data_IF_611980548504
#
_entry.id   IF_611980548504
#
_cell.length_a   1.000
_cell.length_b   1.000
_cell.length_c   1.000
_cell.angle_alpha   90.00
_cell.angle_beta   90.00
_cell.angle_gamma   90.00
#
_symmetry.space_group_name_H-M   'P 1'
#
loop_
_entity.id
_entity.type
_entity.pdbx_description
1 polymer ?
#
# COMPACT_ATOMS: atom_id res chain seq x y z
N UNK A 1 -23.56 6.41 -11.48
CA UNK A 1 -23.06 5.95 -10.34
C UNK A 1 -22.10 5.09 -11.00
N UNK A 2 -20.90 5.43 -10.53
CA UNK A 2 -19.35 4.81 -10.78
C UNK A 2 -18.88 3.44 -10.03
N UNK A 3 -18.74 2.69 -11.02
CA UNK A 3 -18.14 1.41 -10.31
C UNK A 3 -16.57 1.81 -10.17
N UNK A 4 -16.24 1.15 -8.70
CA UNK A 4 -14.73 1.51 -8.19
C UNK A 4 -14.49 0.16 -7.74
N UNK A 5 -13.44 -0.10 -8.67
CA UNK A 5 -13.07 -1.30 -9.17
C UNK A 5 -11.74 -1.70 -7.98
N UNK A 6 -11.72 -2.69 -7.83
CA UNK A 6 -10.35 -3.49 -7.14
C UNK A 6 -9.64 -3.87 -7.77
N UNK A 7 -8.05 -3.70 -7.71
CA UNK A 7 -6.77 -4.75 -8.30
C UNK A 7 -6.37 -5.27 -8.08
N UNK A 8 -6.31 -6.53 -8.97
CA UNK A 8 -6.24 -7.73 -8.43
C UNK A 8 -5.28 -8.80 -9.50
N UNK A 9 -4.10 -9.54 -8.98
CA UNK A 9 -3.23 -10.01 -9.98
C UNK A 9 -3.27 -9.62 -11.29
N UNK A 10 -2.77 -8.34 -11.02
CA UNK A 10 -2.68 -7.67 -12.66
C UNK A 10 -3.53 -6.82 -13.33
N UNK A 11 -5.21 -6.93 -12.43
CA UNK A 11 -6.19 -6.97 -13.32
C UNK A 11 -7.30 -6.17 -12.49
N UNK A 12 -7.87 -4.62 -13.51
CA UNK A 12 -8.92 -4.30 -12.34
C UNK A 12 -10.15 -4.94 -12.53
N UNK A 13 -10.83 -5.42 -11.65
CA UNK A 13 -12.06 -5.94 -10.68
C UNK A 13 -13.66 -5.45 -10.87
N UNK A 14 -14.57 -5.60 -11.58
CA UNK A 14 -15.56 -4.37 -11.26
C UNK A 14 -15.93 -5.04 -9.84
N UNK A 15 -16.79 -4.31 -9.02
CA UNK A 15 -17.81 -4.28 -7.96
C UNK A 15 -18.73 -5.89 -8.30
N UNK A 16 -18.76 -7.04 -7.59
CA UNK A 16 -19.67 -7.96 -7.86
C UNK A 16 -20.88 -7.64 -7.28
N UNK A 17 -21.88 -8.89 -7.72
CA UNK A 17 -23.36 -8.54 -7.65
C UNK A 17 -23.71 -8.06 -5.54
N UNK A 18 -23.25 -8.55 -4.86
CA UNK A 18 -23.02 -7.63 -3.45
C UNK A 18 -22.16 -6.46 -3.14
N UNK A 19 -22.41 -5.63 -4.29
CA UNK A 19 -21.75 -4.08 -4.12
C UNK A 19 -22.55 -3.30 -3.17
N UNK A 20 -21.65 -2.28 -2.40
CA UNK A 20 -22.30 -1.58 -2.19
C UNK A 20 -23.02 -0.51 -2.12
N UNK A 21 -23.60 0.35 -2.36
CA UNK A 21 -23.46 2.03 -2.21
C UNK A 21 -22.78 2.62 -1.51
N UNK A 22 -22.00 3.96 -2.43
CA UNK A 22 -21.45 5.11 -1.57
C UNK A 22 -21.95 6.51 -2.21
N UNK A 23 -22.73 6.53 -0.39
CA UNK A 23 -23.24 8.11 -0.85
C UNK A 23 -22.40 9.29 -0.72
N UNK A 24 -22.34 10.57 -1.26
CA UNK A 24 -21.81 11.38 -0.69
C UNK A 24 -21.95 11.90 0.42
N UNK A 25 -21.29 12.32 1.05
CA UNK A 25 -21.40 12.81 2.63
C UNK A 25 -22.05 14.23 2.56
N UNK A 26 -21.96 14.99 1.45
CA UNK A 26 -22.16 16.40 1.27
C UNK A 26 -24.00 16.43 1.05
N UNK A 27 -24.46 15.77 -0.09
CA UNK A 27 -25.64 15.81 -0.72
C UNK A 27 -26.74 14.69 -0.02
N UNK A 28 -26.11 13.17 0.16
CA UNK A 28 -26.35 12.18 0.47
C UNK A 28 -26.94 11.30 -0.82
N UNK A 29 -26.34 11.83 -2.08
CA UNK A 29 -26.82 11.11 -3.51
C UNK A 29 -25.79 9.92 -3.52
N UNK A 30 -26.39 8.58 -4.32
CA UNK A 30 -25.34 7.80 -4.26
C UNK A 30 -24.73 8.31 -5.42
N UNK A 31 -23.38 7.74 -5.22
CA UNK A 31 -22.23 8.50 -6.46
C UNK A 31 -21.30 7.61 -6.99
N UNK A 32 -21.70 6.32 -5.69
CA UNK A 32 -20.37 5.14 -6.44
C UNK A 32 -21.26 3.85 -6.18
N UNK A 33 -20.44 2.69 -6.65
CA UNK A 33 -20.56 1.61 -5.50
C UNK A 33 -19.24 0.66 -5.35
N UNK A 34 -19.03 0.08 -4.90
CA UNK A 34 -17.42 -1.25 -4.60
C UNK A 34 -18.32 -2.08 -3.63
N UNK A 35 -17.47 -3.17 -3.91
CA UNK A 35 -17.71 -4.71 -3.43
C UNK A 35 -16.30 -5.53 -4.27
N UNK A 36 -16.38 -6.65 -3.37
CA UNK A 36 -15.16 -7.52 -3.54
C UNK A 36 -15.92 -9.42 -3.78
N UNK A 37 -16.77 -9.69 -4.07
CA UNK A 37 -17.31 -10.61 -4.45
C UNK A 37 -17.06 -11.31 -5.27
N UNK A 38 -16.25 -10.97 -6.15
CA UNK A 38 -15.60 -11.05 -7.63
C UNK A 38 -14.16 -11.79 -7.29
N UNK A 39 -13.37 -11.42 -6.07
CA UNK A 39 -12.00 -11.26 -6.03
C UNK A 39 -12.08 -12.95 -5.68
N UNK A 40 -10.53 -13.42 -6.26
CA UNK A 40 -9.88 -14.57 -5.41
C UNK A 40 -9.35 -14.41 -4.53
N UNK A 41 -9.06 -14.39 -3.26
CA UNK A 41 -8.15 -13.84 -2.55
C UNK A 41 -6.80 -14.58 -2.70
N UNK A 42 -6.94 -16.26 -2.63
CA UNK A 42 -5.99 -17.16 -2.91
C UNK A 42 -5.00 -16.70 -3.60
N UNK A 43 -5.76 -16.32 -5.02
CA UNK A 43 -4.82 -15.87 -6.37
C UNK A 43 -4.34 -14.62 -5.93
N UNK A 44 -4.66 -13.49 -5.35
CA UNK A 44 -4.07 -12.32 -4.95
C UNK A 44 -2.95 -12.87 -4.11
N UNK A 45 -3.19 -13.59 -3.29
CA UNK A 45 -2.17 -13.61 -1.94
C UNK A 45 -0.91 -14.45 -2.61
N UNK A 46 -1.30 -15.20 -3.51
CA UNK A 46 -0.05 -15.92 -4.58
C UNK A 46 0.68 -15.23 -5.22
N UNK A 47 -0.34 -14.39 -5.74
CA UNK A 47 0.28 -13.32 -6.81
C UNK A 47 1.12 -12.47 -5.87
N UNK A 48 1.13 -11.95 -4.99
CA UNK A 48 1.83 -11.06 -4.45
C UNK A 48 2.97 -11.66 -3.81
N UNK A 49 3.07 -12.69 -3.35
CA UNK A 49 4.47 -13.71 -2.35
C UNK A 49 5.32 -14.00 -4.12
N UNK A 50 4.41 -14.62 -4.78
CA UNK A 50 5.23 -15.49 -6.33
C UNK A 50 5.73 -14.40 -7.18
N UNK A 51 5.07 -12.69 -7.23
CA UNK A 51 5.24 -12.03 -8.60
C UNK A 51 6.05 -11.03 -8.00
N UNK A 52 5.16 -10.39 -6.97
CA UNK A 52 6.07 -8.97 -6.14
C UNK A 52 6.68 -9.03 -5.24
N UNK A 53 7.20 -10.12 -4.42
CA UNK A 53 7.67 -10.17 -3.88
C UNK A 53 8.72 -10.73 -4.13
N UNK A 54 9.73 -11.24 -5.08
CA UNK A 54 10.44 -11.75 -5.67
C UNK A 54 10.80 -10.58 -6.42
N UNK A 55 9.78 -9.77 -7.10
CA UNK A 55 10.00 -8.25 -8.06
C UNK A 55 10.69 -7.68 -7.17
N UNK A 56 10.59 -6.85 -5.84
CA UNK A 56 10.92 -6.08 -4.62
C UNK A 56 11.96 -6.21 -4.32
N UNK A 57 12.52 -7.70 -3.95
CA UNK A 57 13.35 -8.09 -3.52
C UNK A 57 14.96 -8.37 -4.19
N UNK A 58 14.63 -7.80 -5.59
CA UNK A 58 15.70 -8.19 -6.70
C UNK A 58 16.16 -6.84 -6.65
N UNK A 59 15.37 -6.04 -5.95
CA UNK A 59 15.58 -4.64 -5.86
C UNK A 59 17.05 -3.75 -4.81
N UNK A 60 17.82 -3.28 -4.78
CA UNK A 60 17.85 -2.59 -3.70
C UNK A 60 17.19 -1.96 -2.58
N UNK A 61 18.06 -1.07 -1.28
CA UNK A 61 17.26 -0.41 -0.95
C UNK A 61 17.22 0.91 -1.95
N UNK A 62 18.21 1.65 -2.30
CA UNK A 62 18.20 2.55 -2.76
C UNK A 62 17.35 2.66 -4.19
N UNK A 63 17.37 1.49 -4.83
CA UNK A 63 16.11 1.39 -5.74
C UNK A 63 15.41 1.22 -5.74
N UNK A 64 14.30 0.60 -4.48
CA UNK A 64 13.11 0.65 -4.03
C UNK A 64 13.01 2.63 -3.18
N UNK A 65 13.84 3.08 -2.66
CA UNK A 65 13.82 4.18 -2.06
C UNK A 65 14.13 5.56 -3.59
N UNK A 66 14.30 5.04 -5.08
CA UNK A 66 13.98 5.74 -6.09
C UNK A 66 12.83 5.66 -6.33
N UNK A 67 12.43 4.05 -6.27
CA UNK A 67 10.99 3.87 -6.94
C UNK A 67 10.16 4.92 -6.14
N UNK A 68 10.13 4.94 -4.94
CA UNK A 68 8.99 5.67 -4.09
C UNK A 68 8.92 7.01 -4.35
N UNK A 69 10.21 7.80 -4.77
CA UNK A 69 10.05 9.13 -4.58
C UNK A 69 9.56 9.34 -6.09
N UNK A 70 9.59 8.16 -7.21
CA UNK A 70 9.72 8.33 -8.69
C UNK A 70 7.93 8.95 -8.80
N UNK A 71 7.15 7.37 -7.81
CA UNK A 71 5.71 7.57 -7.60
C UNK A 71 5.31 8.50 -7.04
N UNK A 72 6.20 9.51 -5.74
CA UNK A 72 5.69 10.12 -5.28
C UNK A 72 5.86 11.77 -6.25
N UNK A 73 6.45 11.55 -6.57
CA UNK A 73 6.42 12.37 -7.71
C UNK A 73 5.69 12.87 -8.74
N UNK A 74 5.63 11.73 -9.75
CA UNK A 74 4.09 11.26 -10.56
C UNK A 74 3.15 11.86 -9.61
N UNK A 75 2.65 11.53 -8.41
CA UNK A 75 1.28 11.24 -7.57
C UNK A 75 0.89 12.77 -7.60
N UNK A 76 2.41 13.77 -7.13
CA UNK A 76 1.99 15.12 -6.92
C UNK A 76 1.75 15.94 -8.07
N UNK A 77 2.38 15.62 -9.61
CA UNK A 77 2.03 15.96 -10.34
C UNK A 77 0.91 15.91 -11.28
N UNK A 78 -0.15 15.16 -10.82
CA UNK A 78 -1.69 14.21 -11.07
C UNK A 78 -2.77 14.69 -9.80
N UNK A 79 -1.90 15.33 -8.63
CA UNK A 79 -3.07 15.35 -7.40
C UNK A 79 -4.23 16.01 -7.52
N UNK A 80 -4.31 17.64 -8.51
CA UNK A 80 -5.61 18.01 -8.65
C UNK A 80 -6.64 17.41 -8.57
N UNK A 81 -7.03 15.96 -9.24
CA UNK A 81 -7.98 14.69 -9.58
C UNK A 81 -8.48 14.21 -7.91
N UNK A 82 -7.32 14.23 -7.23
CA UNK A 82 -7.57 13.77 -6.16
C UNK A 82 -8.72 14.69 -5.22
N UNK A 83 -7.87 15.86 -5.11
CA UNK A 83 -8.96 16.64 -4.02
C UNK A 83 -10.35 17.04 -5.08
N UNK A 84 -10.94 16.86 -6.50
CA UNK A 84 -11.43 16.91 -6.42
C UNK A 84 -12.68 16.13 -6.32
N UNK A 85 -12.52 14.92 -6.01
CA UNK A 85 -12.86 13.59 -5.64
C UNK A 85 -13.26 13.14 -4.27
N UNK A 86 -12.17 14.59 -3.71
CA UNK A 86 -12.45 14.09 -2.28
C UNK A 86 -13.12 14.91 -1.42
N UNK A 87 -13.94 15.93 -2.08
CA UNK A 87 -15.20 16.76 -1.99
C UNK A 87 -16.31 15.94 -1.71
N UNK A 88 -16.47 14.85 -2.12
CA UNK A 88 -17.44 13.90 -1.81
C UNK A 88 -17.07 12.95 -0.51
N UNK A 89 -16.49 13.33 0.10
CA UNK A 89 -16.14 12.91 1.80
C UNK A 89 -16.54 13.56 2.30
N UNK A 90 -16.95 14.87 2.46
CA UNK A 90 -17.42 15.64 3.35
C UNK A 90 -16.67 16.50 3.86
N UNK A 91 -14.87 16.57 3.85
CA UNK A 91 -13.44 16.89 3.90
C UNK A 91 -13.71 18.43 3.26
N UNK A 92 -13.26 19.22 4.44
CA UNK A 92 -13.07 20.75 3.61
C UNK A 92 -11.16 20.59 2.70
N UNK A 93 -11.87 21.34 2.27
CA UNK A 93 -9.78 21.77 1.27
C UNK A 93 -8.98 21.31 1.99
N UNK A 94 -8.90 22.46 3.14
CA UNK A 94 -7.78 22.17 4.08
C UNK A 94 -7.35 20.67 4.53
N UNK A 95 -8.28 19.91 4.71
CA UNK A 95 -8.18 18.51 4.67
C UNK A 95 -8.04 17.96 3.94
N UNK A 96 -8.59 18.03 2.51
CA UNK A 96 -7.89 17.41 1.09
C UNK A 96 -6.40 17.78 1.14
N UNK A 97 -6.19 18.46 1.34
CA UNK A 97 -4.70 19.19 1.54
C UNK A 97 -3.71 18.48 2.56
N UNK A 98 -4.16 18.31 3.73
CA UNK A 98 -3.69 17.70 4.38
C UNK A 98 -3.48 16.12 4.31
N UNK A 99 -4.42 15.26 3.98
CA UNK A 99 -4.54 13.99 3.07
C UNK A 99 -3.88 13.65 2.06
N UNK A 100 -3.84 14.59 1.05
CA UNK A 100 -2.60 13.97 -0.42
C UNK A 100 -2.02 14.36 0.12
N UNK A 101 -1.69 15.93 0.26
CA UNK A 101 0.27 16.08 -0.14
C UNK A 101 0.43 16.21 1.41
N UNK A 102 0.30 15.47 2.59
CA UNK A 102 1.03 14.55 3.47
C UNK A 102 1.04 13.50 3.39
N UNK A 103 0.22 12.43 2.74
CA UNK A 103 0.35 10.91 1.74
C UNK A 103 1.92 11.07 1.00
N UNK A 104 1.72 11.76 0.20
CA UNK A 104 2.56 12.13 -0.47
C UNK A 104 4.19 12.48 -0.08
N UNK A 105 3.81 13.45 0.78
CA UNK A 105 5.23 13.95 1.67
C UNK A 105 5.73 13.09 2.62
N UNK A 106 4.78 12.03 2.90
CA UNK A 106 5.40 10.61 4.02
C UNK A 106 5.93 9.66 2.83
N UNK A 107 5.67 9.57 1.91
CA UNK A 107 6.15 9.09 0.98
C UNK A 107 7.54 9.12 0.05
N UNK A 108 7.71 10.78 0.48
CA UNK A 108 9.03 11.55 -0.08
C UNK A 108 10.21 11.28 0.94
N UNK A 109 9.19 11.19 2.35
CA UNK A 109 10.59 10.94 3.68
C UNK A 109 11.01 9.78 3.55
N UNK A 110 10.38 8.69 3.36
CA UNK A 110 11.00 7.30 3.75
C UNK A 110 11.50 6.81 2.26
N UNK A 111 11.29 7.48 1.19
CA UNK A 111 12.44 7.77 -0.13
C UNK A 111 13.72 8.03 0.51
N UNK A 112 13.48 9.62 1.14
CA UNK A 112 14.96 9.94 1.38
C UNK A 112 15.27 9.59 2.65
N UNK A 113 14.83 8.32 3.12
CA UNK A 113 15.59 7.94 4.63
C UNK A 113 15.85 6.51 3.79
N UNK A 114 15.44 5.99 3.01
CA UNK A 114 16.12 4.25 2.73
C UNK A 114 17.12 5.39 1.69
N UNK A 115 17.26 6.06 0.86
CA UNK A 115 18.70 6.56 0.38
C UNK A 115 19.99 6.96 1.57
N UNK A 116 19.47 7.41 2.92
CA UNK A 116 20.50 8.09 3.75
C UNK A 116 21.32 7.26 4.22
N UNK A 117 19.97 6.19 5.28
CA UNK A 117 20.16 5.57 6.40
C UNK A 117 20.00 3.99 5.75
N UNK A 118 19.65 3.58 4.85
CA UNK A 118 19.74 2.00 4.43
C UNK A 118 21.34 1.85 3.33
N UNK A 119 21.11 0.89 3.41
CA UNK A 119 22.55 0.58 2.52
C UNK A 119 22.16 0.34 0.72
N UNK A 120 23.01 0.20 -0.03
CA UNK A 120 23.02 0.09 -1.49
C UNK A 120 22.94 -1.63 -1.50
N UNK A 121 21.87 -2.16 -0.80
CA UNK A 121 22.26 -3.77 -0.90
C UNK A 121 20.50 -4.21 -0.66
N UNK A 122 20.40 -5.41 -0.81
CA UNK A 122 18.76 -6.24 -0.68
C UNK A 122 19.05 -6.29 0.50
N UNK A 123 20.03 -6.63 1.39
CA UNK A 123 19.22 -7.05 3.13
C UNK A 123 20.06 -5.79 4.12
N UNK A 124 19.69 -5.70 5.07
CA UNK A 124 20.42 -4.88 5.95
C UNK A 124 21.38 -5.41 7.29
N UNK A 125 22.68 -5.23 7.19
CA UNK A 125 23.70 -5.90 8.40
C UNK A 125 22.90 -4.77 9.63
N UNK A 126 22.75 -5.95 10.97
CA UNK A 126 22.68 -4.83 12.02
C UNK A 126 23.50 -4.90 12.63
N UNK A 127 24.20 -3.55 12.75
CA UNK A 127 25.32 -4.15 13.81
C UNK A 127 26.85 -4.86 13.26
N UNK A 128 27.97 -4.79 14.36
CA UNK A 128 28.66 -5.24 13.82
C UNK A 128 29.07 -6.70 14.00
N UNK A 129 29.83 -7.19 13.31
CA UNK A 129 30.10 -8.61 14.17
C UNK A 129 30.26 -8.98 15.39
N UNK A 130 30.06 -9.83 16.34
CA UNK A 130 29.89 -9.63 17.70
C UNK A 130 30.46 -11.71 17.88
N UNK A 131 31.47 -11.09 19.14
CA UNK A 131 32.09 -12.17 19.59
C UNK A 131 31.53 -12.92 20.51
N UNK A 132 30.75 -14.38 20.41
CA UNK A 132 29.85 -14.62 21.16
C UNK A 132 30.92 -16.16 22.52
N UNK A 133 32.15 -16.29 21.60
CA UNK A 133 32.77 -16.77 22.35
C UNK A 133 33.79 -16.69 22.95
N UNK A 134 34.60 -17.06 23.93
CA UNK A 134 36.49 -16.70 24.29
C UNK A 134 37.42 -16.69 23.24
N UNK A 135 37.12 -17.83 22.53
CA UNK A 135 38.13 -17.80 21.63
C UNK A 135 38.49 -17.06 20.34
N UNK A 136 37.27 -16.23 20.12
CA UNK A 136 36.89 -15.62 19.13
C UNK A 136 36.39 -16.32 17.53
N UNK A 137 36.47 -17.99 17.94
CA UNK A 137 35.65 -19.24 16.85
C UNK A 137 34.44 -18.80 17.15
N UNK A 138 33.48 -18.08 17.41
CA UNK A 138 32.16 -18.40 17.44
C UNK A 138 31.94 -17.17 17.51
N UNK A 139 31.62 -16.31 16.11
CA UNK A 139 31.07 -15.15 15.57
C UNK A 139 29.63 -14.89 15.56
N UNK A 140 28.85 -13.80 16.11
CA UNK A 140 27.46 -13.33 14.97
C UNK A 140 27.06 -12.25 14.72
N UNK A 141 26.02 -12.15 13.82
CA UNK A 141 26.25 -11.13 13.13
C UNK A 141 24.68 -10.86 12.99
N UNK A 142 23.67 -9.91 13.42
CA UNK A 142 22.14 -9.59 12.86
C UNK A 142 22.52 -9.48 11.16
N UNK A 143 21.62 -10.53 10.45
CA UNK A 143 21.06 -9.65 8.80
C UNK A 143 19.81 -10.21 8.93
N UNK A 144 19.25 -8.84 8.56
CA UNK A 144 17.46 -8.12 8.53
C UNK A 144 17.35 -8.42 6.77
N UNK A 145 16.50 -9.54 6.21
CA UNK A 145 15.99 -9.31 5.31
C UNK A 145 14.45 -9.33 5.20
N UNK A 146 13.98 -9.13 3.72
CA UNK A 146 12.55 -8.75 3.50
C UNK A 146 11.64 -10.02 3.78
N UNK A 147 11.10 -9.71 4.23
CA UNK A 147 9.66 -11.30 4.73
C UNK A 147 9.27 -11.54 3.05
N UNK A 148 9.06 -12.80 3.22
CA UNK A 148 8.62 -13.59 1.86
C UNK A 148 7.03 -13.56 1.49
N UNK A 149 6.20 -13.06 2.56
CA UNK A 149 4.81 -12.67 2.84
C UNK A 149 4.62 -11.23 1.86
N UNK A 150 3.04 -11.41 2.31
CA UNK A 150 2.46 -10.05 1.76
C UNK A 150 1.78 -8.88 3.04
N UNK A 151 1.98 -7.56 3.10
CA UNK A 151 1.29 -6.94 4.23
C UNK A 151 -0.11 -6.36 3.71
N UNK A 152 -1.36 -6.99 4.40
CA UNK A 152 -2.34 -6.41 4.24
C UNK A 152 -2.75 -4.92 4.99
N UNK A 153 -2.80 -3.77 4.28
CA UNK A 153 -2.74 -2.65 4.71
C UNK A 153 -4.58 -2.22 4.85
N UNK A 154 -5.34 -2.20 6.18
CA UNK A 154 -6.32 -2.17 6.19
C UNK A 154 -6.52 -0.49 6.78
N UNK A 155 -7.10 0.44 6.55
CA UNK A 155 -6.99 1.91 6.39
C UNK A 155 -8.40 2.38 6.95
N UNK A 156 -8.34 3.47 7.85
CA UNK A 156 -9.82 4.33 8.20
C UNK A 156 -10.11 5.20 7.03
N UNK A 157 -11.18 5.39 7.24
CA UNK A 157 -11.91 6.04 6.26
C UNK A 157 -11.52 8.02 6.16
N UNK A 158 -10.84 8.41 7.34
CA UNK A 158 -10.65 9.73 7.21
C UNK A 158 -9.38 10.45 6.36
N UNK A 159 -8.59 9.35 6.38
CA UNK A 159 -7.24 9.57 5.53
C UNK A 159 -6.91 8.56 4.55
N UNK A 160 -8.17 8.37 3.27
CA UNK A 160 -7.85 7.84 1.76
C UNK A 160 -6.72 7.50 1.34
N UNK A 161 -6.07 8.76 1.27
CA UNK A 161 -4.86 8.85 0.29
C UNK A 161 -3.76 8.64 1.40
N UNK A 162 -3.25 9.17 2.49
CA UNK A 162 -2.52 9.43 4.11
C UNK A 162 -2.29 8.09 4.25
N UNK A 163 -3.69 7.28 4.64
CA UNK A 163 -3.58 6.17 5.62
C UNK A 163 -2.78 4.97 4.07
N UNK A 164 -3.27 5.33 3.32
CA UNK A 164 -2.46 4.25 1.95
C UNK A 164 -1.08 4.27 2.05
N UNK A 165 -0.67 5.41 1.85
CA UNK A 165 0.40 5.67 1.11
C UNK A 165 1.84 5.84 2.67
N UNK A 166 1.09 5.77 3.65
CA UNK A 166 2.42 5.85 5.00
C UNK A 166 2.30 4.52 5.34
N UNK A 167 1.89 3.62 4.78
CA UNK A 167 1.77 2.46 4.71
C UNK A 167 2.60 1.49 3.60
N UNK A 168 2.33 1.75 2.65
CA UNK A 168 2.84 1.44 1.23
C UNK A 168 4.25 2.10 1.79
N UNK A 169 4.62 3.24 1.66
CA UNK A 169 6.05 3.79 1.49
C UNK A 169 7.33 2.75 2.45
N UNK A 170 7.12 2.34 3.77
CA UNK A 170 7.72 1.81 4.62
C UNK A 170 7.69 -0.01 4.09
N UNK A 171 6.45 -0.44 3.87
CA UNK A 171 6.50 -1.58 3.32
C UNK A 171 7.01 -2.20 1.91
N UNK A 172 6.85 -1.24 1.25
CA UNK A 172 7.93 -1.06 -0.05
C UNK A 172 9.10 -1.32 -0.37
N UNK A 173 9.57 -0.24 0.74
CA UNK A 173 10.73 0.34 1.01
C UNK A 173 11.86 -1.48 1.71
N UNK A 174 10.89 -2.08 2.39
CA UNK A 174 11.24 -2.99 3.14
C UNK A 174 11.25 -4.54 1.96
N UNK A 175 10.80 -4.08 0.89
CA UNK A 175 10.96 -5.28 -0.05
C UNK A 175 9.96 -6.26 -0.29
N UNK A 176 8.56 -5.65 0.77
CA UNK A 176 7.58 -6.34 0.86
C UNK A 176 6.52 -5.97 0.29
N UNK A 177 5.50 -6.92 -0.91
CA UNK A 177 4.25 -6.21 -1.78
C UNK A 177 2.88 -6.20 -0.71
N UNK A 178 2.35 -5.36 -1.05
CA UNK A 178 1.01 -4.88 -0.35
C UNK A 178 -0.37 -5.50 -0.80
N UNK A 179 -1.12 -5.62 -0.18
CA UNK A 179 -2.63 -5.15 -0.29
C UNK A 179 -3.55 -4.35 0.70
N UNK A 180 -3.71 -3.77 -0.35
CA UNK A 180 -4.48 -2.02 0.31
C UNK A 180 -5.83 -2.73 0.23
N UNK A 181 -6.83 -2.45 1.47
CA UNK A 181 -7.97 -2.42 2.00
C UNK A 181 -8.53 -0.92 2.50
N UNK A 182 -9.03 -0.02 1.72
CA UNK A 182 -9.66 1.41 1.80
C UNK A 182 -10.67 1.06 2.82
N UNK A 183 -11.14 2.25 3.55
CA UNK A 183 -12.54 1.73 4.13
C UNK A 183 -13.49 2.13 3.15
N UNK A 184 -14.54 1.58 2.91
CA UNK A 184 -15.66 1.28 2.26
C UNK A 184 -16.05 2.85 1.57
N UNK A 185 -16.98 3.50 2.95
CA UNK A 185 -17.17 5.17 2.71
C UNK A 185 -16.17 5.80 1.94
N UNK A 186 -15.12 5.87 1.83
CA UNK A 186 -14.19 6.63 1.32
C UNK A 186 -13.60 6.20 -0.08
N UNK A 187 -13.21 5.14 -0.18
CA UNK A 187 -12.87 4.05 -1.44
C UNK A 187 -12.23 4.60 -2.66
N UNK A 188 -13.48 5.28 -3.22
CA UNK A 188 -13.20 6.10 -4.70
C UNK A 188 -12.20 7.39 -4.65
N UNK A 189 -11.49 7.58 -3.60
CA UNK A 189 -10.30 8.38 -3.46
C UNK A 189 -9.12 7.37 -3.20
N UNK A 190 -9.03 6.58 -2.97
CA UNK A 190 -8.03 5.83 -2.75
C UNK A 190 -7.85 5.04 -4.03
N UNK A 191 -9.30 4.48 -4.63
CA UNK A 191 -8.91 4.06 -5.87
C UNK A 191 -8.50 4.71 -7.14
N UNK A 192 -8.37 6.13 -6.91
CA UNK A 192 -8.49 7.06 -7.93
C UNK A 192 -6.71 7.31 -7.74
N UNK A 193 -6.35 7.39 -6.36
CA UNK A 193 -4.78 7.26 -6.04
C UNK A 193 -3.98 6.27 -6.86
N UNK A 194 -4.39 4.87 -6.44
CA UNK A 194 -3.92 3.99 -6.57
C UNK A 194 -3.81 3.45 -7.87
N UNK A 195 -5.36 3.94 -8.50
CA UNK A 195 -5.21 4.02 -10.37
C UNK A 195 -3.90 5.24 -11.13
N UNK A 196 -3.64 6.25 -10.30
CA UNK A 196 -2.63 6.76 -10.86
C UNK A 196 -1.15 5.84 -9.88
N UNK A 197 -1.02 5.44 -9.19
CA UNK A 197 0.15 5.01 -8.57
C UNK A 197 0.49 3.94 -10.24
N UNK A 198 -0.65 2.76 -10.82
CA UNK A 198 -0.88 1.84 -11.78
C UNK A 198 -0.23 2.68 -12.93
N UNK A 199 -0.81 3.73 -13.39
CA UNK A 199 -0.48 4.69 -14.24
C UNK A 199 0.60 4.84 -15.05
N UNK A 200 1.21 4.77 -13.66
CA UNK A 200 2.67 5.43 -13.86
C UNK A 200 3.79 4.63 -14.09
N UNK A 201 3.41 3.63 -14.23
CA UNK A 201 4.01 2.41 -14.24
C UNK A 201 5.54 1.68 -14.13
N UNK A 202 6.05 2.58 -13.05
CA UNK A 202 7.16 2.72 -11.99
C UNK A 202 7.02 1.26 -10.96
N UNK A 203 6.07 1.04 -10.55
CA UNK A 203 5.97 0.14 -9.96
C UNK A 203 6.18 -1.30 -10.74
N UNK A 204 6.55 -2.53 -9.93
CA UNK A 204 7.18 -3.92 -10.66
C UNK A 204 5.55 -4.38 -10.54
N UNK A 205 5.21 -5.58 -11.36
CA UNK A 205 4.14 -6.28 -11.38
C UNK A 205 3.88 -7.23 -9.89
N UNK A 206 2.82 -7.06 -8.97
CA UNK A 206 2.55 -7.79 -7.96
C UNK A 206 2.77 -6.79 -6.72
N UNK A 207 3.59 -5.42 -6.77
CA UNK A 207 4.10 -5.13 -5.71
C UNK A 207 2.97 -4.33 -4.89
N UNK A 208 1.58 -4.21 -5.85
CA UNK A 208 0.58 -3.45 -4.60
C UNK A 208 -0.69 -4.05 -5.95
N UNK A 209 -1.53 -4.17 -5.02
CA UNK A 209 -3.12 -4.88 -4.76
C UNK A 209 -4.11 -3.60 -4.10
N UNK A 210 -5.48 -3.64 -5.03
CA UNK A 210 -6.30 -3.11 -3.71
C UNK A 210 -7.77 -3.62 -3.86
N UNK A 211 -8.27 -4.18 -2.49
CA UNK A 211 -9.54 -4.72 -2.46
C UNK A 211 -10.66 -3.30 -2.11
N UNK A 212 -11.49 -2.99 -2.96
CA UNK A 212 -12.51 -2.20 -2.51
C UNK A 212 -13.55 -2.92 -2.02
N UNK A 213 -14.36 -2.22 -0.75
CA UNK A 213 -15.10 -3.56 -0.18
C UNK A 213 -15.02 -4.39 1.13
N UNK A 214 -15.16 -5.33 1.47
CA UNK A 214 -14.89 -6.23 2.43
C UNK A 214 -13.50 -6.83 2.48
N UNK A 215 -13.03 -7.46 3.08
CA UNK A 215 -11.89 -8.51 3.39
C UNK A 215 -12.38 -9.42 2.62
N UNK A 216 -13.64 -10.21 2.77
CA UNK A 216 -13.94 -11.57 2.75
C UNK A 216 -12.73 -12.85 3.78
N UNK A 217 -12.62 -13.34 3.31
CA UNK A 217 -11.59 -14.33 4.10
C UNK A 217 -10.24 -14.21 4.10
N UNK A 218 -9.85 -13.20 3.72
CA UNK A 218 -8.54 -12.64 3.40
C UNK A 218 -7.55 -12.92 4.72
N UNK A 219 -8.06 -12.42 5.52
CA UNK A 219 -7.06 -12.73 7.07
C UNK A 219 -7.15 -14.12 7.50
N UNK A 220 -8.32 -15.42 7.14
CA UNK A 220 -7.81 -16.49 7.15
C UNK A 220 -7.30 -17.27 6.47
N UNK A 221 -6.68 -16.60 5.33
CA UNK A 221 -5.36 -17.22 4.48
C UNK A 221 -3.60 -16.67 4.57
N UNK A 222 -4.25 -15.96 5.72
CA UNK A 222 -2.12 -15.71 6.11
C UNK A 222 -1.59 -16.08 6.92
N UNK A 223 -0.47 -16.45 6.75
CA UNK A 223 0.94 -17.33 7.33
C UNK A 223 1.14 -16.31 8.09
N UNK A 224 2.74 -16.83 8.66
CA UNK A 224 3.65 -16.22 9.39
C UNK A 224 4.69 -15.54 9.31
N UNK A 225 4.70 -15.08 7.80
CA UNK A 225 5.56 -14.37 7.07
C UNK A 225 4.91 -12.77 6.57
N UNK A 226 3.08 -13.37 6.62
CA UNK A 226 2.37 -11.91 6.34
C UNK A 226 1.96 -11.50 7.56
N UNK A 227 2.06 -9.72 7.01
CA UNK A 227 1.55 -8.57 7.90
C UNK A 227 0.66 -7.95 7.70
N UNK A 228 -0.56 -7.80 9.01
CA UNK A 228 -0.93 -6.85 9.11
C UNK A 228 -1.07 -5.86 9.92
N UNK A 229 -1.38 -4.67 8.91
CA UNK A 229 -1.47 -2.84 9.24
C UNK A 229 -2.63 -2.72 9.12
N UNK A 230 -3.16 -1.69 10.68
CA UNK A 230 -4.99 -1.94 11.00
C UNK A 230 -4.88 -0.43 10.97
N UNK A 231 -5.63 0.33 10.46
CA UNK A 231 -5.82 1.67 11.35
C UNK A 231 -7.11 1.78 11.43
N UNK A 232 -7.99 1.96 12.62
CA UNK A 232 -9.51 1.76 12.39
C UNK A 232 -10.01 2.14 14.15
N UNK A 233 -11.27 1.88 14.28
CA UNK A 233 -11.83 1.38 15.85
C UNK A 233 -11.40 0.39 16.15
N UNK A 234 -11.28 0.11 17.79
CA UNK A 234 -11.52 -1.31 18.19
C UNK A 234 -12.93 -1.76 18.30
N UNK A 235 -14.22 -1.14 18.07
CA UNK A 235 -15.56 -1.67 17.81
C UNK A 235 -15.84 -2.45 16.65
#
# INVERSE_FOLDING_TARGET
>A
MRDIQSFAAGQWINPGAGARSIASAITGEIIAQAGNDALQVQTMLAYARDIGGPALRKLTFHDRARMLKAVALYLNDHKQSLYELSFDTGGTQADHLIDVDGGIGTMQVYAAKGRREMPDDQIYLDGPVEQLGRTGQFMGRHICTPLQGVAVHINAFNFPVWGMLEKLAPTLLAGVPAIVKPATATCQVTEACFRLMIQSGILPDGAIQLVTGGLGEMLDHLDCQDVVSFTGSAE
#
